data_IF_322086531366
#
_entry.id   IF_322086531366
#
_cell.length_a   1.000
_cell.length_b   1.000
_cell.length_c   1.000
_cell.angle_alpha   90.00
_cell.angle_beta   90.00
_cell.angle_gamma   90.00
#
_symmetry.space_group_name_H-M   'P 1'
#
loop_
_entity.id
_entity.type
_entity.pdbx_description
1 polymer ?
#
# COMPACT_ATOMS: atom_id res chain seq x y z
N UNK A 1 3.09 32.35 2.44
CA UNK A 1 2.43 31.25 2.71
C UNK A 1 3.02 29.71 1.51
N UNK A 2 3.33 28.91 1.68
CA UNK A 2 3.64 28.05 0.86
C UNK A 2 2.61 27.00 0.40
N UNK A 3 2.20 26.97 -1.41
CA UNK A 3 1.29 25.91 -1.63
C UNK A 3 2.10 25.12 -2.50
N UNK A 4 1.22 24.00 -2.74
CA UNK A 4 1.37 22.96 -3.48
C UNK A 4 0.23 22.53 -4.04
N UNK A 5 0.08 22.67 -5.41
CA UNK A 5 -1.32 22.50 -6.15
C UNK A 5 -2.77 23.16 -5.53
N UNK A 6 -2.09 23.99 -5.50
CA UNK A 6 -3.42 25.63 -4.75
C UNK A 6 -3.42 24.66 -3.19
N UNK A 7 -2.78 23.81 -2.30
CA UNK A 7 -3.14 23.38 -0.77
C UNK A 7 -2.00 23.89 0.13
N UNK A 8 -2.82 25.08 0.78
CA UNK A 8 -1.32 25.38 1.64
C UNK A 8 -1.10 24.12 2.39
N UNK A 9 0.67 24.37 2.65
CA UNK A 9 1.45 23.30 3.75
C UNK A 9 1.84 24.05 4.65
N UNK A 10 1.42 23.79 5.81
CA UNK A 10 1.65 24.61 7.22
C UNK A 10 2.87 24.02 7.49
N UNK A 11 3.43 25.27 8.19
CA UNK A 11 4.90 24.53 9.17
C UNK A 11 5.84 23.45 7.65
N UNK A 12 5.64 24.09 6.58
CA UNK A 12 6.87 23.85 5.57
C UNK A 12 8.25 22.98 6.35
N UNK A 13 8.95 23.61 6.35
CA UNK A 13 10.19 23.44 6.91
C UNK A 13 10.02 22.32 8.38
N UNK A 14 8.98 21.84 8.94
CA UNK A 14 9.09 20.75 9.27
C UNK A 14 9.28 19.54 9.36
N UNK A 15 10.87 18.67 9.87
CA UNK A 15 11.93 17.89 8.98
C UNK A 15 10.46 16.80 9.83
N UNK A 16 10.08 16.11 8.21
CA UNK A 16 9.39 14.03 8.36
C UNK A 16 10.07 13.01 8.77
N UNK A 17 11.46 13.59 7.77
CA UNK A 17 12.66 12.36 7.98
C UNK A 17 13.91 12.86 8.73
N UNK A 18 14.09 12.66 9.73
CA UNK A 18 15.12 13.22 10.03
C UNK A 18 16.42 12.65 10.15
N UNK A 19 16.19 11.30 9.12
CA UNK A 19 17.75 10.55 8.80
C UNK A 19 18.26 11.52 7.61
N UNK A 20 17.38 12.15 7.10
CA UNK A 20 17.61 12.49 5.42
C UNK A 20 17.46 14.07 5.29
N UNK A 21 16.89 14.27 6.33
CA UNK A 21 16.71 15.93 6.62
C UNK A 21 15.80 16.09 5.97
N UNK A 22 14.29 15.71 5.09
CA UNK A 22 13.75 15.61 4.15
C UNK A 22 12.39 16.61 5.29
N UNK A 23 11.77 17.57 4.79
CA UNK A 23 10.56 18.47 5.48
C UNK A 23 8.84 17.80 4.87
N UNK A 24 8.32 18.07 5.70
CA UNK A 24 6.63 18.36 5.35
C UNK A 24 6.64 18.50 3.50
N UNK A 25 7.41 19.93 3.47
CA UNK A 25 7.07 20.54 1.94
C UNK A 25 8.09 19.59 1.12
N UNK A 26 9.01 18.66 1.56
CA UNK A 26 9.92 17.84 0.10
C UNK A 26 8.78 16.73 0.13
N UNK A 27 8.26 16.79 1.10
CA UNK A 27 7.11 15.47 1.03
C UNK A 27 5.99 15.59 -0.08
N UNK A 28 5.43 16.85 0.49
CA UNK A 28 3.87 17.79 -0.58
C UNK A 28 4.87 17.69 -2.17
N UNK A 29 5.92 18.20 -2.15
CA UNK A 29 6.62 18.37 -3.66
C UNK A 29 7.02 16.86 -4.28
N UNK A 30 7.40 15.98 -3.38
CA UNK A 30 7.35 14.31 -4.25
C UNK A 30 6.10 13.82 -4.46
N UNK A 31 4.97 14.43 -3.80
CA UNK A 31 3.10 13.64 -4.11
C UNK A 31 3.06 14.33 -5.41
N UNK A 32 2.97 15.50 -5.53
CA UNK A 32 2.67 16.27 -6.78
C UNK A 32 3.65 15.90 -7.86
N UNK A 33 5.35 15.81 -7.94
CA UNK A 33 5.60 15.30 -9.01
C UNK A 33 5.13 13.57 -9.33
N UNK A 34 4.86 12.98 -8.08
CA UNK A 34 4.24 12.09 -8.81
C UNK A 34 2.72 11.22 -8.71
N UNK A 35 1.82 12.76 -8.76
CA UNK A 35 0.67 12.73 -8.81
C UNK A 35 0.23 11.93 -9.79
N UNK A 36 0.73 11.88 -11.31
CA UNK A 36 -0.14 11.19 -11.91
C UNK A 36 0.10 9.42 -11.91
N UNK A 37 0.89 9.01 -11.75
CA UNK A 37 1.19 7.58 -11.27
C UNK A 37 0.58 7.15 -9.76
N UNK A 38 0.85 8.39 -9.26
CA UNK A 38 0.02 7.51 -7.65
C UNK A 38 -1.53 7.71 -7.80
N UNK A 39 -2.09 8.91 -8.41
CA UNK A 39 -4.05 8.50 -8.52
C UNK A 39 -4.03 7.73 -9.90
N UNK A 40 -3.17 7.47 -10.85
CA UNK A 40 -3.52 5.60 -11.14
C UNK A 40 -3.76 4.56 -10.10
N UNK A 41 -3.42 3.88 -9.58
CA UNK A 41 -3.23 3.41 -8.45
C UNK A 41 -4.36 3.84 -7.02
N UNK A 42 -4.59 4.65 -6.56
CA UNK A 42 -5.47 5.42 -5.61
C UNK A 42 -6.79 6.30 -5.96
N UNK A 43 -7.00 6.64 -7.14
CA UNK A 43 -8.06 7.30 -7.50
C UNK A 43 -9.03 6.77 -7.15
N UNK A 44 -10.20 7.56 -6.40
CA UNK A 44 -11.35 7.13 -5.69
C UNK A 44 -11.79 5.95 -4.87
N UNK A 45 -10.48 6.10 -4.50
CA UNK A 45 -10.56 4.81 -3.42
C UNK A 45 -10.32 5.31 -1.76
N UNK A 46 -10.93 4.82 -1.21
CA UNK A 46 -11.14 5.05 0.79
C UNK A 46 -9.76 5.25 0.99
N UNK A 47 -9.21 6.15 1.54
CA UNK A 47 -7.62 5.66 2.57
C UNK A 47 -7.92 5.65 4.05
N UNK A 48 -7.11 4.62 4.45
CA UNK A 48 -6.75 4.70 6.05
C UNK A 48 -5.44 5.10 6.41
N UNK A 49 -5.26 6.79 6.88
CA UNK A 49 -4.00 7.50 7.26
C UNK A 49 -3.33 6.63 8.30
N UNK A 50 -1.60 6.91 8.18
CA UNK A 50 -0.92 6.97 8.98
C UNK A 50 -0.49 7.92 9.54
N UNK A 51 -0.59 8.40 10.51
CA UNK A 51 -0.07 9.40 10.74
C UNK A 51 0.95 9.52 11.75
N UNK A 52 1.83 10.74 11.59
CA UNK A 52 2.89 11.09 12.63
C UNK A 52 3.02 12.41 12.63
N UNK A 53 2.22 13.25 13.98
CA UNK A 53 2.28 14.10 14.10
C UNK A 53 4.01 14.73 14.67
N UNK A 54 4.86 14.22 14.72
CA UNK A 54 6.26 14.24 15.10
C UNK A 54 7.39 13.51 14.18
N UNK A 55 6.75 13.67 12.90
CA UNK A 55 7.49 12.33 11.50
C UNK A 55 7.49 11.48 11.89
N UNK A 56 8.49 10.59 11.06
CA UNK A 56 8.77 9.08 11.00
C UNK A 56 9.93 8.81 12.24
N UNK A 57 10.12 9.42 13.06
CA UNK A 57 11.23 8.90 14.13
C UNK A 57 9.86 8.82 15.60
N UNK A 58 8.87 9.71 15.70
CA UNK A 58 7.86 9.50 16.38
C UNK A 58 7.34 8.61 16.71
N UNK A 59 6.09 8.79 17.78
CA UNK A 59 4.74 8.01 17.40
C UNK A 59 3.77 7.78 16.25
N UNK A 60 3.27 7.07 15.56
CA UNK A 60 2.48 6.89 14.86
C UNK A 60 1.14 6.27 15.23
N UNK A 61 -0.14 6.73 14.73
CA UNK A 61 -1.51 6.70 15.14
C UNK A 61 -2.19 6.10 13.15
N UNK A 62 -3.12 5.48 13.77
CA UNK A 62 -3.95 5.16 11.85
C UNK A 62 -5.43 5.64 12.12
N UNK A 63 -5.43 6.71 11.37
CA UNK A 63 -7.09 7.74 11.11
C UNK A 63 -7.69 7.16 10.47
N UNK A 64 -9.19 6.83 10.71
CA UNK A 64 -9.70 6.27 9.44
C UNK A 64 -10.87 6.88 9.47
N UNK A 65 -11.43 7.88 10.20
CA UNK A 65 -12.39 9.20 10.33
C UNK A 65 -11.56 10.43 9.94
N UNK A 66 -12.04 10.99 9.03
CA UNK A 66 -11.63 12.47 8.73
C UNK A 66 -12.43 13.21 10.15
N UNK A 67 -11.40 14.61 10.51
CA UNK A 67 -12.04 15.39 11.20
C UNK A 67 -13.48 16.49 11.00
N UNK A 68 -14.47 16.04 12.15
CA UNK A 68 -15.52 16.57 12.27
C UNK A 68 -15.86 17.81 10.78
N UNK A 69 -15.02 18.38 10.73
CA UNK A 69 -15.00 19.76 9.73
C UNK A 69 -13.76 19.46 8.86
N UNK A 70 -14.03 18.84 7.99
CA UNK A 70 -13.10 18.91 6.62
C UNK A 70 -13.55 19.90 5.98
N UNK A 71 -12.59 20.85 5.12
CA UNK A 71 -12.67 21.07 4.26
C UNK A 71 -13.93 20.71 2.87
N UNK A 72 -14.86 21.86 2.52
CA UNK A 72 -15.79 21.56 1.63
C UNK A 72 -15.51 20.89 0.07
N UNK A 73 -14.45 21.03 -0.54
CA UNK A 73 -13.83 20.39 -1.59
C UNK A 73 -13.26 18.97 -1.12
N UNK A 74 -12.92 18.24 0.02
CA UNK A 74 -12.68 17.48 0.16
C UNK A 74 -13.96 15.90 0.22
N UNK A 75 -13.36 15.06 -0.67
CA UNK A 75 -14.71 13.65 -0.84
C UNK A 75 -14.34 13.16 0.25
N UNK A 76 -15.75 12.84 0.92
CA UNK A 76 -15.78 11.14 1.73
C UNK A 76 -16.33 10.12 1.50
N UNK A 77 -16.04 8.81 1.63
CA UNK A 77 -16.85 7.46 1.86
C UNK A 77 -17.18 6.99 3.24
N UNK A 78 -18.38 6.59 3.63
CA UNK A 78 -17.86 5.61 4.41
C UNK A 78 -17.61 4.49 4.37
N UNK A 79 -17.08 3.89 5.17
CA UNK A 79 -16.51 2.61 5.29
C UNK A 79 -16.82 2.34 6.69
N UNK A 80 -16.53 0.00 6.60
CA UNK A 80 -17.13 -0.42 7.54
C UNK A 80 -15.86 -0.91 8.19
N UNK A 81 -15.99 -1.64 9.48
CA UNK A 81 -14.82 -2.08 9.97
C UNK A 81 -15.57 -3.57 10.24
N UNK A 82 -14.43 -4.48 10.54
CA UNK A 82 -14.80 -5.97 11.17
C UNK A 82 -16.01 -6.07 11.70
N UNK A 83 -15.92 -5.46 12.97
CA UNK A 83 -17.48 -5.26 13.84
C UNK A 83 -18.75 -4.27 13.60
N UNK A 84 -18.47 -4.00 11.86
CA UNK A 84 -19.72 -3.58 11.85
C UNK A 84 -20.05 -2.23 11.98
N UNK A 85 -18.74 -1.29 12.96
CA UNK A 85 -18.71 0.09 12.99
C UNK A 85 -18.79 0.77 11.82
N UNK A 86 -19.07 2.11 11.12
CA UNK A 86 -18.85 2.90 10.55
C UNK A 86 -17.92 4.05 10.51
N UNK A 87 -17.06 4.33 9.77
CA UNK A 87 -16.00 5.65 9.79
C UNK A 87 -16.47 6.53 8.46
N UNK A 88 -16.19 7.78 8.32
CA UNK A 88 -16.23 8.65 7.15
C UNK A 88 -14.71 8.73 7.23
N UNK A 89 -14.35 7.66 5.48
CA UNK A 89 -12.84 8.00 5.75
C UNK A 89 -12.47 8.95 4.27
N UNK A 90 -11.58 9.90 4.31
CA UNK A 90 -10.96 10.33 3.26
C UNK A 90 -10.91 9.37 1.81
N UNK A 91 -11.24 9.99 0.97
CA UNK A 91 -11.05 9.42 -0.62
C UNK A 91 -9.81 10.20 -1.40
N UNK A 92 -9.22 9.33 -2.39
CA UNK A 92 -8.49 9.68 -2.93
C UNK A 92 -9.05 10.49 -4.31
N UNK A 93 -9.84 11.92 -4.10
CA UNK A 93 -10.18 11.89 -5.49
C UNK A 93 -9.51 12.61 -6.70
N UNK A 94 -8.47 13.25 -5.96
CA UNK A 94 -7.04 13.86 -6.94
C UNK A 94 -6.32 14.34 -6.07
N UNK A 95 -4.99 14.32 -6.10
CA UNK A 95 -3.59 14.94 -5.44
C UNK A 95 -4.19 15.62 -4.36
N UNK A 96 -4.96 16.99 -4.12
CA UNK A 96 -5.02 17.83 -3.30
C UNK A 96 -5.89 17.16 -2.02
N UNK A 97 -6.13 16.19 -2.23
CA UNK A 97 -6.87 15.17 -1.18
C UNK A 97 -6.02 14.73 -0.52
N UNK A 98 -4.56 13.90 -1.01
CA UNK A 98 -3.45 13.55 -0.67
C UNK A 98 -2.50 14.37 0.40
N UNK A 99 -2.26 15.39 -0.64
CA UNK A 99 -1.89 16.57 0.25
C UNK A 99 -2.28 17.29 1.21
N UNK A 100 -3.58 17.61 1.75
CA UNK A 100 -4.48 17.80 2.38
C UNK A 100 -3.80 16.85 3.62
N UNK A 101 -3.93 15.29 3.83
CA UNK A 101 -3.51 14.15 4.43
C UNK A 101 -2.23 14.72 5.10
N UNK A 102 -1.04 14.89 4.26
CA UNK A 102 0.28 15.33 4.77
C UNK A 102 0.43 16.27 5.43
N UNK A 103 -0.43 17.30 5.36
CA UNK A 103 -0.51 18.41 6.22
C UNK A 103 -0.94 18.34 7.17
N UNK A 104 -1.65 17.20 7.84
CA UNK A 104 -2.15 16.76 8.90
C UNK A 104 -1.05 15.59 9.36
N UNK A 105 0.03 15.18 9.00
CA UNK A 105 1.39 14.28 9.39
C UNK A 105 1.11 13.30 8.47
N UNK A 106 0.13 12.72 7.68
CA UNK A 106 -0.13 11.80 7.20
C UNK A 106 1.37 11.28 6.47
N UNK A 107 1.77 10.03 6.95
CA UNK A 107 2.85 9.78 6.20
C UNK A 107 2.88 8.07 5.59
N UNK A 108 1.83 7.34 5.87
CA UNK A 108 1.05 6.53 5.39
C UNK A 108 0.03 6.36 4.61
N UNK A 109 -0.53 6.19 3.43
CA UNK A 109 -1.51 5.76 3.19
C UNK A 109 -1.67 4.31 2.38
N UNK A 110 -2.63 3.70 3.47
CA UNK A 110 -3.27 2.27 3.14
C UNK A 110 -4.86 2.29 2.58
N UNK A 111 -4.61 1.92 1.24
CA UNK A 111 -5.62 1.70 0.29
C UNK A 111 -6.92 0.91 0.32
N UNK A 112 -8.05 1.02 0.25
CA UNK A 112 -8.89 -0.31 0.47
C UNK A 112 -9.03 -0.63 -1.27
N UNK A 113 -9.26 -1.74 -1.00
CA UNK A 113 -9.39 -2.77 -2.17
C UNK A 113 -10.96 -2.30 -3.27
N UNK A 114 -11.34 -1.40 -3.25
CA UNK A 114 -12.74 -0.84 -3.79
C UNK A 114 -13.06 0.60 -3.92
N UNK A 115 -13.64 1.08 -4.71
CA UNK A 115 -13.48 2.42 -4.93
C UNK A 115 -14.85 3.18 -4.29
N UNK A 116 -14.62 4.78 -3.52
CA UNK A 116 -16.30 4.98 -3.39
C UNK A 116 -17.64 5.07 -3.68
N UNK A 117 -17.38 4.57 -4.94
CA UNK A 117 -18.91 4.88 -5.76
C UNK A 117 -18.85 3.57 -5.91
N UNK A 118 -18.39 2.45 -5.76
CA UNK A 118 -18.77 0.90 -6.09
C UNK A 118 -17.91 0.17 -4.92
N UNK A 119 -18.99 0.11 -3.59
CA UNK A 119 -18.47 -0.22 -2.13
C UNK A 119 -18.45 -1.68 -2.18
N UNK A 120 -18.86 -2.44 -2.95
CA UNK A 120 -19.15 -3.81 -3.11
C UNK A 120 -18.64 -4.28 -3.96
N UNK A 121 -17.81 -3.98 -5.16
CA UNK A 121 -16.67 -3.88 -6.27
C UNK A 121 -15.29 -4.50 -5.94
N UNK A 122 -14.97 -5.53 -5.98
CA UNK A 122 -13.19 -5.06 -5.83
C UNK A 122 -12.92 -5.35 -7.54
N UNK A 123 -12.08 -4.37 -7.87
CA UNK A 123 -11.00 -4.11 -9.20
C UNK A 123 -9.64 -4.86 -8.80
N UNK A 124 -9.24 -5.53 -8.23
CA UNK A 124 -7.59 -5.34 -7.90
C UNK A 124 -7.50 -7.39 -7.52
N UNK A 125 -7.15 -7.16 -7.83
CA UNK A 125 -6.46 -8.79 -7.08
C UNK A 125 -5.44 -8.69 -6.79
N UNK A 126 -4.76 -9.00 -5.46
CA UNK A 126 -3.90 -8.45 -4.62
C UNK A 126 -2.91 -9.74 -4.09
N UNK A 127 -1.79 -10.10 -4.24
CA UNK A 127 -0.98 -10.67 -3.73
C UNK A 127 0.09 -10.10 -3.15
N UNK A 128 0.40 -10.62 -1.69
CA UNK A 128 1.47 -10.11 -0.73
C UNK A 128 2.28 -11.22 -0.71
N UNK A 129 3.60 -10.88 -1.18
CA UNK A 129 4.41 -11.90 -0.69
C UNK A 129 5.91 -11.84 0.17
N UNK A 130 5.69 -12.37 1.13
CA UNK A 130 6.04 -12.28 2.25
C UNK A 130 7.43 -13.35 2.95
N UNK A 131 8.67 -12.19 3.23
CA UNK A 131 9.70 -13.96 3.31
C UNK A 131 9.41 -13.85 4.66
N UNK A 132 9.51 -15.18 4.79
CA UNK A 132 9.57 -16.00 6.54
C UNK A 132 11.15 -15.74 6.70
N UNK A 133 11.22 -16.11 7.82
CA UNK A 133 12.97 -15.94 9.12
C UNK A 133 13.75 -16.94 8.10
N UNK A 134 14.82 -16.49 7.62
CA UNK A 134 16.22 -17.05 6.56
C UNK A 134 15.66 -16.58 5.03
N UNK A 135 14.48 -15.76 4.74
CA UNK A 135 14.50 -15.70 3.30
C UNK A 135 14.75 -14.08 2.57
N UNK A 136 15.28 -14.01 2.11
CA UNK A 136 15.82 -12.96 1.80
C UNK A 136 14.75 -12.12 0.51
N UNK A 137 15.45 -10.98 0.14
CA UNK A 137 14.82 -10.09 -1.42
C UNK A 137 14.56 -10.94 -2.82
N UNK A 138 15.84 -11.60 -2.81
CA UNK A 138 15.90 -12.76 -4.08
C UNK A 138 15.22 -13.83 -4.25
N UNK A 139 14.93 -14.39 -3.63
CA UNK A 139 13.95 -15.39 -2.97
C UNK A 139 12.45 -14.63 -3.18
N UNK A 140 12.04 -13.61 -2.94
CA UNK A 140 10.97 -12.79 -3.02
C UNK A 140 10.44 -12.40 -4.22
N UNK A 141 11.79 -12.21 -5.25
CA UNK A 141 11.85 -11.73 -6.51
C UNK A 141 11.44 -12.75 -7.31
N UNK A 142 12.13 -13.74 -6.65
CA UNK A 142 11.63 -15.36 -7.83
C UNK A 142 10.44 -15.70 -7.65
N UNK A 143 9.75 -15.64 -5.96
CA UNK A 143 8.32 -16.03 -6.12
C UNK A 143 7.71 -14.82 -6.64
N UNK A 144 7.95 -13.87 -6.93
CA UNK A 144 6.74 -12.49 -7.80
C UNK A 144 6.67 -12.96 -9.19
N UNK A 145 7.85 -13.86 -9.83
CA UNK A 145 8.34 -14.43 -11.09
C UNK A 145 7.15 -15.09 -11.24
N UNK A 146 7.33 -16.63 -10.22
CA UNK A 146 6.64 -17.52 -10.70
C UNK A 146 5.13 -16.85 -10.46
N UNK A 147 4.60 -16.03 -9.49
CA UNK A 147 3.12 -15.39 -9.65
C UNK A 147 2.87 -14.91 -11.08
N UNK A 148 3.83 -14.29 -11.32
CA UNK A 148 3.30 -13.41 -12.94
C UNK A 148 3.50 -14.61 -13.96
N UNK A 149 4.22 -15.64 -13.60
CA UNK A 149 4.24 -16.89 -14.91
C UNK A 149 2.74 -17.41 -14.77
N UNK A 150 2.65 -17.85 -13.44
CA UNK A 150 1.49 -18.54 -13.10
C UNK A 150 0.15 -17.96 -14.07
N UNK A 151 0.07 -16.25 -13.61
CA UNK A 151 -0.86 -15.33 -14.05
C UNK A 151 -0.89 -15.32 -15.65
N UNK A 152 -0.05 -15.28 -16.17
CA UNK A 152 0.04 -15.25 -17.32
C UNK A 152 -0.25 -16.47 -18.66
N UNK A 153 -0.16 -17.58 -17.67
CA UNK A 153 -0.58 -18.88 -18.08
C UNK A 153 -2.26 -18.76 -18.00
N UNK A 154 -2.79 -18.46 -17.24
CA UNK A 154 -4.53 -17.77 -17.38
C UNK A 154 -4.88 -16.28 -17.83
N UNK A 155 -4.05 -16.26 -18.97
CA UNK A 155 -4.14 -15.08 -19.63
C UNK A 155 -3.98 -13.29 -18.49
N UNK A 156 -4.10 -13.21 -17.50
CA UNK A 156 -3.64 -12.61 -16.52
C UNK A 156 -2.68 -11.43 -16.73
N UNK A 157 -3.50 -10.18 -16.57
CA UNK A 157 -1.49 -9.55 -16.90
C UNK A 157 -1.52 -9.16 -15.65
N UNK A 158 -0.81 -9.18 -15.06
CA UNK A 158 0.21 -8.72 -13.64
C UNK A 158 1.07 -7.52 -13.31
N UNK A 159 1.22 -6.52 -11.92
CA UNK A 159 1.83 -5.45 -12.22
C UNK A 159 2.71 -5.95 -10.35
N UNK A 160 3.89 -5.32 -10.58
CA UNK A 160 4.77 -5.72 -9.62
C UNK A 160 4.67 -4.62 -8.94
N UNK A 161 4.83 -4.07 -7.49
CA UNK A 161 5.25 -3.57 -6.63
C UNK A 161 6.45 -3.98 -5.70
N UNK A 162 7.47 -2.91 -5.07
CA UNK A 162 8.38 -2.97 -4.31
C UNK A 162 7.18 -2.55 -2.51
N UNK A 163 7.04 -3.35 -1.13
CA UNK A 163 6.39 -3.21 -0.30
C UNK A 163 7.30 -2.04 0.72
N UNK A 164 8.09 -1.52 0.24
CA UNK A 164 9.35 -0.17 1.02
C UNK A 164 9.39 -0.85 2.15
N UNK A 165 9.28 -2.82 2.56
CA UNK A 165 9.45 -3.47 3.32
C UNK A 165 10.32 -4.21 3.32
N UNK A 166 9.98 -6.03 3.10
CA UNK A 166 10.87 -7.10 2.90
C UNK A 166 10.05 -7.67 1.65
N UNK A 167 8.75 -7.18 1.38
CA UNK A 167 8.37 -8.34 0.64
C UNK A 167 8.13 -7.29 -0.50
N UNK A 168 7.08 -8.21 -0.98
CA UNK A 168 6.71 -7.56 -2.94
C UNK A 168 5.30 -7.86 -3.13
N UNK A 169 4.40 -6.69 -3.97
CA UNK A 169 3.08 -7.22 -4.02
C UNK A 169 3.17 -7.35 -5.35
N UNK A 170 1.81 -8.73 -5.68
CA UNK A 170 1.54 -8.28 -7.29
C UNK A 170 0.08 -7.93 -7.02
N UNK A 171 0.23 -7.15 -8.19
CA UNK A 171 -1.53 -6.67 -9.01
C UNK A 171 -1.81 -7.31 -10.16
N UNK A 172 -3.12 -7.43 -10.20
CA UNK A 172 -4.18 -7.52 -11.10
C UNK A 172 -5.64 -6.72 -11.42
N UNK A 173 -5.73 -5.76 -12.15
CA UNK A 173 -6.94 -5.51 -12.51
C UNK A 173 -8.15 -6.16 -12.92
N UNK A 174 -9.16 -6.11 -12.65
CA UNK A 174 -10.12 -6.84 -12.38
C UNK A 174 -11.47 -6.13 -13.13
N UNK A 175 -11.98 -6.53 -13.60
CA UNK A 175 -13.90 -6.33 -14.51
C UNK A 175 -14.02 -5.95 -13.25
N UNK A 176 -15.41 -5.42 -12.91
CA UNK A 176 -15.98 -4.74 -11.50
C UNK A 176 -17.35 -5.65 -11.93
N UNK A 177 -16.84 -6.82 -11.54
CA UNK A 177 -17.63 -8.07 -11.82
C UNK A 177 -17.75 -8.29 -10.54
N UNK A 178 -16.55 -8.59 -9.69
CA UNK A 178 -16.71 -9.55 -8.23
C UNK A 178 -16.69 -8.91 -6.70
N UNK A 179 -17.24 -9.05 -5.93
CA UNK A 179 -16.73 -8.63 -4.55
C UNK A 179 -15.98 -9.05 -4.45
N UNK A 180 -15.20 -8.35 -2.65
CA UNK A 180 -13.96 -8.90 -2.39
C UNK A 180 -13.98 -10.44 -1.40
N UNK A 181 -15.11 -10.88 -1.19
CA UNK A 181 -15.44 -12.14 -0.75
C UNK A 181 -14.46 -13.46 -2.31
N UNK A 182 -15.19 -13.31 -3.38
CA UNK A 182 -15.03 -13.75 -4.53
C UNK A 182 -13.67 -13.33 -4.91
N UNK A 183 -13.04 -12.21 -4.82
CA UNK A 183 -11.64 -12.07 -5.42
C UNK A 183 -10.53 -12.71 -4.18
N UNK A 184 -10.88 -12.47 -2.60
CA UNK A 184 -10.20 -13.16 -1.74
C UNK A 184 -10.53 -15.02 -2.22
N UNK A 185 -11.42 -15.84 -2.88
CA UNK A 185 -11.28 -17.28 -2.79
C UNK A 185 -10.13 -17.39 -4.37
N UNK A 186 -10.28 -16.30 -5.21
CA UNK A 186 -9.54 -16.29 -6.06
C UNK A 186 -7.80 -16.18 -5.80
N UNK A 187 -7.75 -15.60 -4.74
CA UNK A 187 -6.02 -14.90 -4.70
C UNK A 187 -5.89 -16.67 -3.09
N UNK A 188 -7.05 -17.05 -2.70
CA UNK A 188 -7.03 -18.50 -2.28
C UNK A 188 -6.51 -19.77 -2.94
N UNK A 189 -6.90 -19.69 -4.46
CA UNK A 189 -6.81 -20.64 -5.04
C UNK A 189 -5.43 -20.39 -6.01
N UNK A 190 -4.95 -19.13 -6.16
CA UNK A 190 -4.07 -18.65 -6.88
C UNK A 190 -2.94 -19.46 -5.75
N UNK A 191 -2.50 -18.83 -4.20
CA UNK A 191 -1.74 -19.09 -3.45
C UNK A 191 -2.02 -20.92 -3.27
N UNK A 192 -2.57 -21.34 -3.21
CA UNK A 192 -2.54 -23.08 -3.46
C UNK A 192 -2.26 -23.97 -4.34
N UNK A 193 -2.42 -23.13 -5.61
CA UNK A 193 -1.83 -23.38 -7.18
C UNK A 193 0.02 -23.48 -6.88
N UNK A 194 0.11 -22.20 -6.74
CA UNK A 194 1.81 -21.71 -6.65
C UNK A 194 2.06 -22.99 -5.22
N UNK A 195 1.61 -22.58 -4.58
CA UNK A 195 2.17 -24.17 -3.04
C UNK A 195 2.24 -25.25 -3.83
N UNK A 196 1.42 -25.47 -4.37
CA UNK A 196 1.52 -26.81 -5.29
C UNK A 196 2.29 -27.22 -6.04
N UNK A 197 2.70 -26.15 -7.08
CA UNK A 197 3.69 -26.51 -7.99
C UNK A 197 5.22 -25.91 -7.33
N UNK A 198 5.51 -25.48 -6.86
CA UNK A 198 6.82 -24.73 -6.07
C UNK A 198 6.75 -24.36 -4.20
N UNK A 199 5.92 -26.30 -4.27
CA UNK A 199 6.71 -26.74 -2.73
C UNK A 199 7.65 -25.69 -1.84
N UNK A 200 8.64 -26.32 -2.64
CA UNK A 200 10.28 -25.37 -1.69
C UNK A 200 9.99 -24.77 -1.54
N UNK A 201 9.68 -23.32 -2.59
CA UNK A 201 10.13 -22.02 -2.32
C UNK A 201 8.73 -21.36 -1.97
N UNK A 202 7.70 -21.89 -2.13
CA UNK A 202 5.88 -20.73 -1.87
C UNK A 202 5.42 -21.73 -0.80
N UNK A 203 4.52 -21.08 -0.11
CA UNK A 203 4.23 -21.61 0.57
C UNK A 203 2.46 -20.98 0.97
N UNK A 204 1.09 -21.37 1.25
CA UNK A 204 -0.02 -20.84 1.03
C UNK A 204 -0.31 -21.21 3.14
N UNK A 205 0.64 -21.48 3.95
CA UNK A 205 0.39 -21.76 5.49
C UNK A 205 -0.09 -20.95 6.54
N UNK A 206 -0.87 -20.95 7.08
CA UNK A 206 -1.69 -20.04 7.58
C UNK A 206 -0.42 -19.84 8.84
N UNK A 207 -0.41 -20.73 9.52
CA UNK A 207 0.48 -21.09 10.73
C UNK A 207 1.94 -20.31 10.57
N UNK A 208 2.40 -19.60 10.95
CA UNK A 208 4.09 -19.24 10.98
C UNK A 208 5.22 -20.35 10.95
N UNK A 209 4.90 -21.63 12.39
CA UNK A 209 5.54 -22.38 12.10
C UNK A 209 5.42 -23.54 11.29
N UNK A 210 4.41 -23.40 10.11
CA UNK A 210 4.39 -24.29 8.78
C UNK A 210 4.99 -23.39 8.07
N UNK A 211 5.20 -22.75 7.82
CA UNK A 211 5.56 -21.98 6.42
C UNK A 211 6.94 -22.21 6.26
N UNK A 212 8.16 -22.60 7.08
CA UNK A 212 9.30 -22.86 7.21
C UNK A 212 10.20 -22.02 6.63
N UNK A 213 11.14 -22.48 5.53
CA UNK A 213 11.91 -21.62 4.94
C UNK A 213 11.10 -21.27 3.67
N UNK A 214 10.42 -20.42 3.29
CA UNK A 214 9.09 -20.11 2.75
C UNK A 214 9.03 -19.25 2.33
N UNK A 215 8.67 -17.96 1.30
CA UNK A 215 7.72 -17.08 1.08
C UNK A 215 6.61 -17.38 1.03
N UNK A 216 6.07 -16.79 2.00
CA UNK A 216 4.32 -16.67 2.08
C UNK A 216 3.70 -15.80 1.67
N UNK A 217 2.52 -16.69 0.02
CA UNK A 217 1.64 -15.67 -0.32
C UNK A 217 0.15 -15.72 0.36
N UNK A 218 0.49 -14.44 0.89
CA UNK A 218 -0.59 -13.76 2.01
C UNK A 218 -1.50 -13.29 1.06
N UNK A 219 -2.76 -14.38 0.65
CA UNK A 219 -4.23 -13.87 -0.08
C UNK A 219 -5.42 -13.32 0.88
N UNK A 220 -4.83 -13.57 2.20
CA UNK A 220 -5.62 -12.21 2.97
C UNK A 220 -5.76 -10.87 3.32
N UNK A 221 -5.18 -10.45 1.99
CA UNK A 221 -4.84 -9.15 1.80
C UNK A 221 -6.66 -8.62 0.59
N UNK A 222 -6.89 -9.75 0.10
CA UNK A 222 -8.15 -9.18 -0.31
C UNK A 222 -9.57 -9.29 0.34
N UNK A 223 -9.69 -9.59 1.61
CA UNK A 223 -10.64 -9.49 2.81
C UNK A 223 -11.36 -7.74 3.04
N UNK A 224 -12.41 -7.73 2.58
CA UNK A 224 -13.40 -6.54 2.40
C UNK A 224 -13.14 -5.16 3.10
N UNK A 225 -12.33 -5.76 4.53
CA UNK A 225 -12.22 -4.43 5.43
C UNK A 225 -10.45 -4.59 5.40
N UNK A 226 -9.45 -5.11 4.94
CA UNK A 226 -8.39 -5.08 4.61
C UNK A 226 -7.90 -3.87 3.66
N UNK A 227 -6.82 -3.32 4.07
CA UNK A 227 -6.09 -1.98 3.57
C UNK A 227 -4.95 -2.04 3.18
N UNK A 228 -3.99 -2.08 2.04
CA UNK A 228 -2.94 -2.44 1.45
C UNK A 228 -2.28 -1.47 0.98
N UNK A 229 -1.22 -1.08 1.63
CA UNK A 229 0.00 -0.21 2.10
C UNK A 229 0.31 0.31 -0.29
N UNK A 230 -0.49 1.93 -0.18
CA UNK A 230 -0.22 2.50 -1.46
C UNK A 230 0.71 2.28 -2.63
N UNK A 231 0.68 2.46 -3.70
CA UNK A 231 2.02 2.06 -4.79
C UNK A 231 2.43 3.97 -4.46
N UNK A 232 3.39 3.84 -4.47
CA UNK A 232 4.44 5.50 -4.83
C UNK A 232 4.06 6.54 -3.05
N UNK A 233 3.76 5.74 -2.67
CA UNK A 233 3.23 6.35 -1.04
C UNK A 233 4.82 6.40 0.02
N UNK A 234 5.19 7.36 0.08
CA UNK A 234 6.55 6.94 1.13
C UNK A 234 6.31 6.64 2.34
N UNK A 235 7.04 5.66 2.50
CA UNK A 235 7.07 4.88 3.94
C UNK A 235 8.19 5.88 5.25
N UNK A 236 7.25 5.34 6.61
CA UNK A 236 7.60 6.24 7.87
C UNK A 236 8.83 5.25 8.09
N UNK A 237 9.79 4.59 7.31
CA UNK A 237 11.31 4.03 7.73
C UNK A 237 11.85 4.73 9.44
N UNK A 238 11.88 3.81 10.72
CA UNK A 238 12.73 3.77 11.59
C UNK A 238 14.23 3.66 11.56
N UNK A 239 14.19 4.42 12.52
CA UNK A 239 16.01 3.97 12.59
C UNK A 239 16.51 3.01 12.68
N UNK A 240 16.03 1.63 13.19
CA UNK A 240 16.65 0.49 12.94
C UNK A 240 16.35 -0.02 11.54
N UNK A 241 15.79 0.36 10.30
CA UNK A 241 15.71 0.20 9.19
C UNK A 241 16.25 0.56 8.50
N UNK A 242 17.24 1.75 8.24
CA UNK A 242 18.51 2.33 7.68
C UNK A 242 19.49 1.57 8.20
N UNK A 243 19.66 1.41 8.91
CA UNK A 243 21.00 0.18 9.65
C UNK A 243 21.93 -0.91 9.49
N UNK A 244 20.33 -1.43 8.60
CA UNK A 244 20.78 -2.86 8.08
C UNK A 244 20.61 -2.69 6.47
N UNK A 245 21.11 -1.84 6.15
CA UNK A 245 21.40 -1.37 4.68
C UNK A 245 23.05 -1.06 4.60
N UNK A 246 23.89 -1.23 3.90
CA UNK A 246 25.23 -1.05 4.08
C UNK A 246 25.28 0.53 3.48
N UNK A 247 26.21 1.04 3.64
CA UNK A 247 25.75 2.62 3.04
C UNK A 247 26.61 2.53 1.40
N UNK A 248 25.64 2.70 0.69
CA UNK A 248 25.95 2.14 -0.76
C UNK A 248 24.43 3.18 -1.53
N UNK A 249 25.02 3.53 -2.72
CA UNK A 249 24.31 4.34 -3.55
C UNK A 249 22.88 3.85 -3.94
N UNK A 250 22.66 2.38 -3.21
CA UNK A 250 21.34 1.73 -3.50
C UNK A 250 20.58 1.50 -2.79
N UNK A 251 20.13 2.96 -2.80
CA UNK A 251 18.70 2.60 -2.09
C UNK A 251 17.46 2.46 -3.27
N UNK A 252 16.88 1.56 -3.49
CA UNK A 252 16.00 1.14 -4.27
C UNK A 252 15.51 2.18 -5.40
N UNK A 253 16.13 2.00 -6.63
CA UNK A 253 15.70 3.28 -8.11
C UNK A 253 14.31 2.51 -8.07
N UNK A 254 13.01 3.38 -8.04
CA UNK A 254 12.08 2.87 -8.24
C UNK A 254 11.45 2.33 -9.98
N UNK A 255 11.62 1.13 -9.83
CA UNK A 255 10.70 0.74 -11.39
C UNK A 255 9.36 1.30 -11.69
N UNK A 256 9.24 2.41 -12.66
CA UNK A 256 8.00 2.98 -13.21
C UNK A 256 7.20 1.18 -13.41
N UNK A 257 5.89 1.84 -13.16
CA UNK A 257 4.58 0.62 -13.32
C UNK A 257 4.71 1.19 -14.58
N UNK A 258 5.12 0.64 -15.86
CA UNK A 258 4.79 0.45 -17.13
C UNK A 258 3.86 -0.37 -17.54
#
# INVERSE_FOLDING_TARGET
>A
MTEVEGVPITSPDKVFFPQRGETKLDLARYYAAVAEPLMRTMRDRPLLMERYPEGAGGKSFFQKRVPKSPPDWLRTTTVSTPNGTTAEALVAADIRHVLWAVNLGCLGFHVWPVRAGAPDVADELRVDLDPSPGIGFPEVREAALLTRDLLAELGITSYVKTTGSRGLHVYAALEPLWDSYQVRAAAVALARELERRHPEQLTAQWWKEERGARVFVDYNQNAPHKTVFGAWCARPASERRCRRRSPGPNCPQWTPMR
#
